data_IF_778776922662
#
_entry.id   IF_778776922662
#
_cell.length_a   1.000
_cell.length_b   1.000
_cell.length_c   1.000
_cell.angle_alpha   90.00
_cell.angle_beta   90.00
_cell.angle_gamma   90.00
#
_symmetry.space_group_name_H-M   'P 1'
#
loop_
_entity.id
_entity.type
_entity.pdbx_description
1 polymer ?
#
# COMPACT_ATOMS: atom_id res chain seq x y z
N UNK A 1 -4.84 12.30 -18.89
CA UNK A 1 -5.22 11.25 -18.72
C UNK A 1 -5.74 11.21 -17.30
N UNK A 2 -6.85 11.61 -16.77
CA UNK A 2 -7.23 11.17 -15.31
C UNK A 2 -7.16 10.01 -14.31
N UNK A 3 -6.65 10.28 -13.20
CA UNK A 3 -6.24 9.24 -12.17
C UNK A 3 -7.78 8.46 -11.71
N UNK A 4 -7.41 7.08 -11.94
CA UNK A 4 -8.55 6.54 -11.67
C UNK A 4 -8.65 6.13 -9.88
N UNK A 5 -9.48 6.59 -9.53
CA UNK A 5 -10.16 6.25 -7.85
C UNK A 5 -9.53 4.62 -7.11
N UNK A 6 -9.11 3.74 -8.38
CA UNK A 6 -9.08 2.75 -7.86
C UNK A 6 -6.73 2.11 -7.70
N UNK A 7 -6.48 3.49 -8.61
CA UNK A 7 -5.13 3.63 -8.95
C UNK A 7 -4.61 4.16 -7.79
N UNK A 8 -5.45 4.92 -6.93
CA UNK A 8 -5.13 6.09 -6.02
C UNK A 8 -4.61 5.74 -4.25
N UNK A 9 -3.52 4.85 -3.91
CA UNK A 9 -3.80 4.73 -3.00
C UNK A 9 -2.64 5.88 -2.08
N UNK A 10 -2.69 5.47 -0.24
CA UNK A 10 -1.60 5.93 0.29
C UNK A 10 -0.47 5.85 0.27
N UNK A 11 0.72 6.73 0.13
CA UNK A 11 1.73 7.11 -0.13
C UNK A 11 2.09 7.12 -1.59
N UNK A 12 1.23 7.14 -2.60
CA UNK A 12 1.58 7.60 -3.99
C UNK A 12 1.60 8.82 -3.95
N UNK A 13 2.47 8.91 -5.28
CA UNK A 13 2.75 10.11 -6.02
C UNK A 13 1.92 11.05 -7.26
N UNK A 14 1.56 11.64 -7.34
CA UNK A 14 0.88 12.24 -8.34
C UNK A 14 1.43 13.53 -8.62
N UNK A 15 1.34 14.11 -9.66
CA UNK A 15 1.17 15.69 -9.95
C UNK A 15 0.08 16.55 -9.88
N UNK A 16 -0.28 17.60 -8.74
CA UNK A 16 -1.29 18.72 -9.06
C UNK A 16 -0.62 19.93 -9.56
N UNK A 17 -1.12 20.53 -11.02
CA UNK A 17 -0.19 21.43 -11.80
C UNK A 17 1.15 20.76 -11.50
N UNK A 18 1.80 21.86 -10.91
CA UNK A 18 3.58 22.01 -11.03
C UNK A 18 4.10 21.39 -10.00
N UNK A 19 3.04 21.01 -8.72
CA UNK A 19 3.68 20.51 -7.52
C UNK A 19 3.61 18.80 -7.63
N UNK A 20 3.97 17.93 -7.01
CA UNK A 20 4.39 16.83 -6.88
C UNK A 20 3.45 16.56 -5.18
N UNK A 21 2.43 16.24 -5.54
CA UNK A 21 1.67 15.50 -3.91
C UNK A 21 1.82 13.89 -3.85
N UNK A 22 1.70 13.96 -2.49
CA UNK A 22 1.70 12.22 -1.75
C UNK A 22 0.34 12.13 -1.16
N UNK A 23 -0.06 11.56 -1.97
CA UNK A 23 -1.68 10.98 -1.00
C UNK A 23 -1.31 10.79 0.06
N UNK A 24 -2.35 11.15 1.37
CA UNK A 24 -2.08 10.71 2.68
C UNK A 24 -3.61 10.68 3.28
N UNK A 25 -3.62 10.21 4.28
CA UNK A 25 -5.08 10.61 5.92
C UNK A 25 -6.00 11.04 5.03
N UNK A 26 -5.38 12.85 4.85
CA UNK A 26 -6.01 13.86 4.62
C UNK A 26 -6.80 13.92 3.21
N UNK A 27 -6.35 13.57 2.41
CA UNK A 27 -6.90 13.27 1.08
C UNK A 27 -7.77 12.55 0.79
N UNK A 28 -8.24 11.67 1.76
CA UNK A 28 -9.08 10.49 2.07
C UNK A 28 -10.92 10.71 1.51
N UNK A 29 -11.19 11.78 2.37
CA UNK A 29 -12.15 12.37 2.10
C UNK A 29 -12.69 13.10 0.93
N UNK A 30 -11.76 13.74 0.18
CA UNK A 30 -11.73 14.31 -1.15
C UNK A 30 -10.97 13.76 -2.27
N UNK A 31 -11.19 12.29 -2.34
CA UNK A 31 -9.82 11.83 -3.05
C UNK A 31 -11.06 11.68 -4.58
N UNK A 32 -12.51 11.18 -4.68
CA UNK A 32 -12.75 11.39 -5.60
C UNK A 32 -12.72 12.74 -6.37
N UNK A 33 -12.95 13.85 -5.84
CA UNK A 33 -12.68 14.66 -6.53
C UNK A 33 -11.25 15.21 -7.17
N UNK A 34 -10.35 14.55 -5.75
CA UNK A 34 -9.36 15.42 -6.00
C UNK A 34 -8.58 14.58 -7.15
N UNK A 35 -8.74 12.96 -7.39
CA UNK A 35 -8.52 12.32 -8.39
C UNK A 35 -8.76 12.95 -10.00
N UNK A 36 -9.86 14.19 -10.17
CA UNK A 36 -9.79 14.91 -11.40
C UNK A 36 -8.85 15.69 -11.48
N UNK A 37 -8.35 16.25 -10.95
CA UNK A 37 -6.99 16.96 -10.97
C UNK A 37 -5.50 16.38 -10.94
N UNK A 38 -5.45 15.53 -10.35
CA UNK A 38 -4.24 14.71 -10.29
C UNK A 38 -3.45 14.34 -11.75
N UNK A 39 -2.45 14.20 -11.92
CA UNK A 39 -2.03 13.93 -13.00
C UNK A 39 -1.14 12.85 -12.75
N UNK A 40 -0.93 11.48 -13.67
CA UNK A 40 -0.01 10.49 -13.62
C UNK A 40 1.67 10.77 -13.64
N UNK A 41 2.68 10.49 -12.71
CA UNK A 41 4.25 10.99 -12.94
C UNK A 41 4.58 9.75 -13.75
N UNK A 42 5.19 10.00 -14.72
CA UNK A 42 5.49 9.39 -15.77
C UNK A 42 7.38 9.01 -15.02
N UNK A 43 7.47 8.00 -14.88
CA UNK A 43 8.81 7.27 -14.83
C UNK A 43 9.73 7.82 -15.45
N UNK A 44 11.08 8.56 -14.67
CA UNK A 44 12.28 9.38 -15.07
C UNK A 44 13.29 8.94 -13.96
N UNK A 45 14.54 8.88 -14.86
CA UNK A 45 15.65 8.36 -13.97
C UNK A 45 15.54 9.18 -12.43
N UNK A 46 15.66 10.36 -12.35
CA UNK A 46 15.32 11.45 -11.49
C UNK A 46 14.32 11.20 -10.31
N UNK A 47 13.05 10.51 -10.72
CA UNK A 47 12.41 9.83 -9.84
C UNK A 47 12.54 8.68 -9.20
N UNK A 48 13.31 8.10 -9.90
CA UNK A 48 13.77 6.50 -9.75
C UNK A 48 14.88 6.44 -8.41
N UNK A 49 15.60 7.35 -8.80
CA UNK A 49 16.66 7.50 -7.52
C UNK A 49 16.30 8.22 -6.06
N UNK A 50 15.33 9.27 -6.51
CA UNK A 50 14.55 9.53 -5.18
C UNK A 50 13.79 8.86 -4.23
N UNK A 51 13.29 7.63 -5.44
CA UNK A 51 12.44 6.23 -4.83
C UNK A 51 13.78 4.79 -4.04
N UNK A 52 15.06 5.46 -4.76
CA UNK A 52 15.89 4.79 -4.13
C UNK A 52 16.58 3.66 -5.07
N UNK A 53 15.65 3.77 -6.13
CA UNK A 53 16.29 2.45 -7.16
C UNK A 53 17.98 3.32 -7.46
N UNK A 54 18.95 2.47 -7.74
CA UNK A 54 19.83 2.28 -8.51
C UNK A 54 20.43 2.07 -10.02
N UNK A 55 21.60 2.58 -10.68
CA UNK A 55 21.56 1.85 -12.32
C UNK A 55 21.87 0.14 -12.15
N UNK A 56 22.04 -0.25 -12.78
CA UNK A 56 22.76 -2.07 -12.73
C UNK A 56 24.30 -1.69 -13.18
N UNK A 57 24.41 -1.05 -14.10
CA UNK A 57 25.73 -0.64 -14.24
C UNK A 57 25.72 1.34 -14.61
N UNK A 58 26.80 1.60 -14.52
CA UNK A 58 27.25 2.95 -14.00
C UNK A 58 27.15 3.42 -15.52
N UNK A 59 26.00 4.60 -15.84
CA UNK A 59 25.97 5.21 -16.70
C UNK A 59 24.64 4.25 -17.89
N UNK A 60 24.09 3.41 -17.13
CA UNK A 60 22.94 2.83 -17.65
C UNK A 60 21.60 3.25 -17.50
N UNK A 61 20.93 4.13 -18.13
CA UNK A 61 19.36 5.09 -17.45
C UNK A 61 18.59 4.45 -18.00
N UNK A 62 18.51 2.62 -18.66
CA UNK A 62 17.48 1.76 -19.30
C UNK A 62 17.70 0.88 -17.96
N UNK A 63 18.32 0.75 -17.17
CA UNK A 63 18.25 -0.64 -16.45
C UNK A 63 18.43 0.06 -14.92
N UNK A 64 17.62 -0.64 -14.08
CA UNK A 64 17.38 0.38 -12.71
C UNK A 64 17.34 -1.06 -11.62
N UNK A 65 17.76 -1.19 -10.52
CA UNK A 65 17.48 -1.90 -9.32
C UNK A 65 17.21 -1.35 -7.81
N UNK A 66 16.31 -1.95 -7.28
CA UNK A 66 16.45 -1.68 -5.89
C UNK A 66 16.54 -3.29 -4.92
N UNK A 67 17.13 -3.08 -3.98
CA UNK A 67 17.24 -4.45 -3.07
C UNK A 67 16.10 -4.12 -2.18
N UNK A 68 15.47 -5.17 -1.39
CA UNK A 68 14.34 -4.99 -0.34
C UNK A 68 14.23 -6.49 0.18
N UNK A 69 14.76 -6.75 1.33
CA UNK A 69 14.68 -7.93 2.28
C UNK A 69 15.38 -9.27 1.19
N UNK A 70 16.87 -8.64 0.83
CA UNK A 70 17.21 -9.78 0.26
C UNK A 70 16.89 -10.16 -1.05
N UNK A 71 15.95 -9.54 -1.81
CA UNK A 71 15.18 -9.66 -3.22
C UNK A 71 15.70 -8.48 -3.74
N UNK A 72 16.21 -8.87 -4.90
CA UNK A 72 16.60 -7.85 -6.06
C UNK A 72 15.21 -7.58 -6.78
N UNK A 73 14.74 -5.87 -6.89
CA UNK A 73 13.61 -5.76 -7.94
C UNK A 73 14.58 -4.79 -9.04
N UNK A 74 14.41 -5.68 -10.36
CA UNK A 74 14.92 -4.73 -11.61
C UNK A 74 13.59 -4.42 -12.44
N UNK A 75 14.28 -2.82 -12.70
CA UNK A 75 13.18 -2.04 -13.75
C UNK A 75 14.07 -1.86 -14.66
N UNK A 76 13.48 -2.51 -15.85
CA UNK A 76 14.66 -2.05 -17.81
C UNK A 76 13.50 -1.42 -18.40
N UNK A 77 13.75 -0.26 -18.79
CA UNK A 77 13.32 0.33 -20.15
C UNK A 77 13.08 -0.41 -21.40
N UNK A 78 11.50 -0.25 -21.08
CA UNK A 78 10.71 -1.49 -22.87
C UNK A 78 10.22 -0.24 -23.88
N UNK A 79 9.99 -1.13 -24.49
CA UNK A 79 9.36 0.08 -25.66
C UNK A 79 8.29 0.98 -25.12
N UNK A 80 7.47 1.92 -26.26
CA UNK A 80 6.61 2.57 -25.98
C UNK A 80 6.09 3.80 -24.86
N UNK A 81 8.02 3.83 -24.03
CA UNK A 81 8.07 4.64 -22.43
C UNK A 81 7.30 3.53 -21.42
N UNK A 82 7.03 2.36 -21.72
CA UNK A 82 7.14 1.49 -20.83
C UNK A 82 8.09 0.95 -20.31
N UNK A 83 8.44 0.20 -19.09
CA UNK A 83 9.04 -0.20 -18.07
C UNK A 83 8.45 -1.51 -18.00
N UNK A 84 9.69 -2.39 -18.06
CA UNK A 84 9.43 -3.86 -17.54
C UNK A 84 10.13 -4.04 -16.51
N UNK A 85 9.19 -4.20 -15.27
CA UNK A 85 9.37 -4.71 -13.64
C UNK A 85 9.13 -5.85 -13.76
N UNK A 86 10.24 -6.65 -13.21
CA UNK A 86 10.86 -7.99 -12.73
C UNK A 86 11.20 -7.89 -11.34
N UNK A 87 10.56 -9.50 -10.53
CA UNK A 87 11.41 -9.16 -9.42
C UNK A 87 11.74 -11.32 -9.76
N UNK A 88 13.12 -10.93 -8.49
CA UNK A 88 13.72 -12.37 -8.95
C UNK A 88 12.55 -13.48 -7.98
N UNK A 89 12.50 -14.38 -8.95
CA UNK A 89 11.42 -15.49 -8.25
C UNK A 89 10.22 -15.56 -8.94
N UNK A 90 9.58 -14.49 -9.88
CA UNK A 90 8.55 -14.29 -10.45
C UNK A 90 8.53 -14.38 -11.91
N UNK A 91 7.90 -15.39 -12.45
CA UNK A 91 8.09 -15.63 -13.78
C UNK A 91 7.50 -14.45 -14.35
N UNK A 92 6.13 -13.87 -13.85
CA UNK A 92 5.56 -12.32 -14.58
C UNK A 92 6.17 -11.59 -14.80
N UNK A 93 6.61 -11.05 -15.82
CA UNK A 93 6.96 -9.21 -15.60
C UNK A 93 5.66 -8.79 -15.82
N UNK A 94 5.49 -7.35 -15.49
CA UNK A 94 4.87 -6.40 -15.26
C UNK A 94 4.85 -4.80 -16.30
N UNK A 95 4.37 -4.95 -16.87
CA UNK A 95 4.80 -2.76 -17.49
C UNK A 95 4.31 -2.00 -17.01
N UNK A 96 4.69 -0.95 -16.55
CA UNK A 96 4.68 0.36 -15.84
C UNK A 96 4.85 1.25 -16.56
N UNK A 97 3.97 2.37 -16.65
CA UNK A 97 4.35 3.72 -17.51
C UNK A 97 5.01 4.69 -16.06
N UNK A 98 3.85 4.66 -15.18
CA UNK A 98 3.87 5.70 -14.37
C UNK A 98 4.57 5.19 -12.50
N UNK A 99 4.77 6.11 -11.76
CA UNK A 99 5.45 6.10 -10.58
C UNK A 99 4.50 4.88 -9.71
N UNK A 100 3.05 5.89 -9.82
CA UNK A 100 1.90 5.03 -8.79
C UNK A 100 1.54 3.50 -9.05
N UNK A 101 1.89 3.54 -10.69
CA UNK A 101 1.57 1.97 -10.96
C UNK A 101 2.80 1.30 -10.16
N UNK A 102 4.18 1.86 -10.50
CA UNK A 102 5.67 0.85 -9.74
C UNK A 102 4.98 1.06 -7.93
N UNK A 103 4.69 1.99 -7.34
CA UNK A 103 3.98 2.12 -5.79
C UNK A 103 3.33 0.75 -6.02
N UNK A 104 2.45 0.75 -6.22
CA UNK A 104 0.97 -0.02 -6.30
C UNK A 104 1.63 -1.46 -6.12
N UNK A 105 2.29 -1.75 -7.79
CA UNK A 105 2.73 -3.22 -7.72
C UNK A 105 3.80 -3.28 -6.27
N UNK A 106 4.18 -2.77 -6.01
CA UNK A 106 5.89 -2.79 -4.66
C UNK A 106 4.72 -3.10 -3.44
N UNK A 107 3.97 -2.47 -2.88
CA UNK A 107 2.63 -2.51 -2.29
C UNK A 107 1.92 -3.76 -1.94
N UNK A 108 1.58 -4.30 -3.14
CA UNK A 108 0.98 -5.56 -3.81
C UNK A 108 2.40 -6.72 -2.78
N UNK A 109 3.54 -6.81 -3.31
CA UNK A 109 4.35 -7.41 -3.69
C UNK A 109 4.94 -7.14 -1.80
N UNK A 110 5.21 -6.80 -1.63
CA UNK A 110 6.33 -6.59 -0.02
C UNK A 110 5.28 -5.77 0.90
N UNK A 111 3.84 -5.42 0.59
CA UNK A 111 3.02 -4.59 1.96
C UNK A 111 3.44 -3.41 2.80
N UNK A 112 4.53 -2.70 2.08
CA UNK A 112 4.60 -1.22 2.62
C UNK A 112 5.08 -0.12 1.05
N UNK A 113 4.15 0.94 1.43
CA UNK A 113 4.38 1.99 -0.13
C UNK A 113 5.83 2.19 -0.07
N UNK A 114 6.44 2.34 -1.38
CA UNK A 114 7.64 3.23 -1.98
C UNK A 114 7.59 4.21 -2.13
N UNK A 115 8.46 4.93 -0.96
CA UNK A 115 8.26 6.31 -0.98
C UNK A 115 9.88 6.93 -1.04
N UNK A 116 9.70 7.75 -1.38
CA UNK A 116 10.94 8.63 -1.73
C UNK A 116 12.10 8.83 -0.36
N UNK A 117 13.25 8.80 -0.65
CA UNK A 117 14.00 8.49 0.52
C UNK A 117 14.28 9.75 1.63
N UNK A 118 13.74 10.61 0.73
CA UNK A 118 13.17 12.05 2.02
C UNK A 118 11.98 11.67 2.95
N UNK A 119 10.96 11.01 1.96
CA UNK A 119 9.81 10.36 3.10
C UNK A 119 9.61 9.38 3.93
N UNK A 120 10.93 8.70 3.86
CA UNK A 120 11.08 7.52 4.96
C UNK A 120 11.31 8.01 5.96
N UNK A 121 10.76 7.61 6.94
CA UNK A 121 11.05 7.80 8.62
C UNK A 121 12.34 7.76 8.84
N UNK A 122 13.12 8.57 9.20
CA UNK A 122 14.29 8.64 9.36
C UNK A 122 14.97 7.65 10.67
N UNK A 123 15.33 6.17 10.54
CA UNK A 123 16.02 5.80 11.70
C UNK A 123 16.79 6.66 12.57
N UNK A 124 16.55 6.92 13.52
CA UNK A 124 17.75 7.16 14.28
C UNK A 124 18.17 6.25 15.08
N UNK A 125 19.65 6.53 14.65
CA UNK A 125 20.79 5.07 14.43
C UNK A 125 21.08 4.89 15.99
N UNK A 126 20.82 3.32 16.40
CA UNK A 126 21.64 2.72 17.51
C UNK A 126 20.98 1.23 18.26
N UNK A 127 21.16 -0.25 18.23
CA UNK A 127 21.83 -0.91 18.69
C UNK A 127 20.26 -1.75 18.39
N UNK A 128 20.11 -2.81 17.93
CA UNK A 128 19.66 -4.07 17.97
C UNK A 128 18.53 -4.42 16.82
N UNK A 129 18.86 -4.90 15.88
CA UNK A 129 18.20 -5.22 14.55
C UNK A 129 16.62 -5.84 15.17
N UNK A 130 16.18 -6.09 16.49
CA UNK A 130 15.07 -6.51 17.19
C UNK A 130 14.04 -5.41 17.84
N UNK A 131 14.52 -4.18 17.76
CA UNK A 131 13.50 -3.51 18.47
C UNK A 131 13.00 -1.98 18.17
N UNK A 132 13.52 -1.36 16.84
CA UNK A 132 12.78 -0.32 16.41
C UNK A 132 12.31 0.14 14.73
N UNK A 133 11.16 -0.63 14.72
CA UNK A 133 10.15 0.16 14.19
C UNK A 133 8.91 -0.30 15.02
N UNK A 134 8.62 0.85 15.61
CA UNK A 134 7.15 1.17 16.62
C UNK A 134 6.31 1.94 15.97
N UNK A 135 6.33 2.10 14.62
CA UNK A 135 5.36 3.10 14.14
C UNK A 135 4.56 1.48 13.14
N UNK A 136 3.38 1.67 13.72
CA UNK A 136 1.99 0.85 13.35
C UNK A 136 2.10 0.27 12.11
N UNK A 137 2.49 -1.14 11.22
CA UNK A 137 1.95 -1.17 10.29
C UNK A 137 0.52 -1.43 10.65
N UNK A 138 -0.47 -0.93 10.36
CA UNK A 138 -1.81 -1.15 10.72
C UNK A 138 -2.21 -2.83 9.94
N UNK A 139 -2.29 -4.03 10.72
CA UNK A 139 -2.32 -4.91 10.58
C UNK A 139 -3.41 -5.46 9.99
N UNK A 140 -4.62 -4.80 10.29
CA UNK A 140 -6.02 -5.31 9.31
C UNK A 140 -6.60 -3.62 8.33
N UNK A 141 -7.32 -4.33 8.04
CA UNK A 141 -8.02 -3.09 6.73
C UNK A 141 -9.13 -3.46 6.27
N UNK A 142 -10.15 -2.49 6.79
CA UNK A 142 -12.07 -2.93 6.81
C UNK A 142 -12.46 -1.85 5.27
N UNK A 143 -13.20 -2.53 4.67
CA UNK A 143 -13.54 -2.17 3.25
C UNK A 143 -14.61 -0.88 3.46
N UNK A 144 -14.62 -0.17 2.36
CA UNK A 144 -15.15 0.85 2.88
C UNK A 144 -16.92 0.38 3.20
N UNK A 145 -17.12 -0.31 2.63
CA UNK A 145 -18.94 -1.17 2.84
C UNK A 145 -19.08 -1.79 4.03
N UNK A 146 -18.21 -2.00 4.93
CA UNK A 146 -17.72 -2.71 5.75
C UNK A 146 -18.24 -4.37 6.12
N UNK A 147 -18.11 -4.56 5.04
CA UNK A 147 -18.19 -6.18 4.25
C UNK A 147 -16.78 -7.07 4.50
N UNK A 148 -15.62 -6.60 4.69
CA UNK A 148 -14.56 -7.45 4.15
C UNK A 148 -13.71 -6.82 5.24
N UNK A 149 -13.03 -7.45 6.27
CA UNK A 149 -11.71 -7.48 6.85
C UNK A 149 -10.69 -8.14 6.05
N UNK A 150 -9.40 -7.03 5.91
CA UNK A 150 -8.00 -7.96 5.32
C UNK A 150 -6.96 -7.68 6.59
N UNK A 151 -6.33 -8.70 7.02
CA UNK A 151 -5.25 -8.56 7.19
C UNK A 151 -3.74 -8.55 6.36
N UNK A 152 -3.24 -8.09 6.07
CA UNK A 152 -1.90 -8.16 5.54
C UNK A 152 -0.88 -9.09 5.63
N UNK A 153 -0.67 -9.45 6.89
CA UNK A 153 0.31 -10.47 6.94
C UNK A 153 0.03 -11.34 8.11
N UNK A 154 -0.43 -12.63 8.04
CA UNK A 154 -0.56 -13.47 6.91
C UNK A 154 -1.00 -13.52 5.57
N UNK A 155 -1.59 -12.35 4.91
CA UNK A 155 -2.57 -12.65 4.05
C UNK A 155 -3.97 -12.58 4.45
N UNK A 156 -4.71 -12.66 5.15
CA UNK A 156 -6.05 -13.23 5.78
C UNK A 156 -7.20 -12.59 5.29
N UNK A 157 -8.45 -12.75 4.61
CA UNK A 157 -9.56 -12.25 4.12
C UNK A 157 -10.88 -12.69 4.86
N UNK A 158 -11.14 -12.23 5.86
CA UNK A 158 -12.52 -12.16 6.30
C UNK A 158 -13.66 -11.50 5.87
N UNK A 159 -15.12 -12.44 5.50
CA UNK A 159 -16.10 -11.71 5.84
C UNK A 159 -16.60 -11.27 6.93
N UNK A 160 -17.35 -9.94 6.87
CA UNK A 160 -18.26 -9.55 8.39
C UNK A 160 -19.95 -9.99 8.26
N UNK A 161 -19.77 -10.94 8.77
CA UNK A 161 -21.13 -11.37 9.06
C UNK A 161 -22.01 -11.10 10.44
N UNK A 162 -23.59 -11.65 10.89
CA UNK A 162 -23.87 -11.89 11.69
C UNK A 162 -23.98 -13.19 12.69
N UNK A 163 -23.79 -14.22 11.77
CA UNK A 163 -24.38 -15.76 12.43
C UNK A 163 -23.74 -16.03 13.08
N UNK A 164 -22.57 -16.16 13.28
CA UNK A 164 -21.43 -16.25 14.94
C UNK A 164 -20.63 -14.84 14.92
N UNK A 165 -21.50 -14.33 15.84
CA UNK A 165 -20.51 -12.84 16.36
C UNK A 165 -19.88 -13.43 17.46
N UNK A 166 -18.66 -12.40 17.41
CA UNK A 166 -17.67 -12.36 18.11
C UNK A 166 -17.77 -11.50 18.82
N UNK A 167 -18.55 -10.42 18.74
CA UNK A 167 -19.22 -9.31 19.70
C UNK A 167 -20.12 -8.46 19.13
N UNK A 168 -20.90 -7.38 19.72
CA UNK A 168 -22.12 -6.42 19.99
C UNK A 168 -21.35 -4.80 20.18
N UNK A 169 -21.92 -4.31 19.35
CA UNK A 169 -21.73 -2.76 19.31
C UNK A 169 -22.27 -2.18 18.24
N UNK A 170 -23.56 -1.11 19.06
CA UNK A 170 -24.41 -0.56 19.05
C UNK A 170 -25.84 -1.40 18.22
N UNK A 171 -25.96 -1.68 19.09
CA UNK A 171 -27.13 -3.25 18.64
C UNK A 171 -27.13 -4.48 17.46
N UNK A 172 -25.86 -3.90 17.09
CA UNK A 172 -25.43 -5.09 15.90
C UNK A 172 -24.26 -5.55 16.33
N UNK A 173 -24.74 -7.28 15.85
CA UNK A 173 -23.55 -8.23 16.07
C UNK A 173 -22.45 -8.27 14.66
N UNK A 174 -21.43 -8.60 15.60
CA UNK A 174 -20.28 -8.79 14.22
C UNK A 174 -19.67 -10.07 14.47
N UNK A 175 -19.56 -10.61 13.55
CA UNK A 175 -18.26 -11.67 13.33
C UNK A 175 -17.74 -11.84 11.72
N UNK A 176 -16.77 -12.62 12.19
CA UNK A 176 -15.73 -13.25 10.89
C UNK A 176 -15.78 -14.19 10.50
N UNK A 177 -16.20 -14.43 9.33
CA UNK A 177 -16.16 -15.46 8.38
C UNK A 177 -14.93 -15.57 7.93
N UNK A 178 -13.69 -16.44 7.77
CA UNK A 178 -12.83 -16.96 6.91
C UNK A 178 -13.17 -16.87 5.61
N UNK A 179 -12.61 -16.36 4.17
CA UNK A 179 -13.16 -16.45 2.54
C UNK A 179 -11.44 -16.88 2.35
N UNK A 180 -10.26 -16.30 2.87
CA UNK A 180 -9.08 -16.63 2.20
C UNK A 180 -7.99 -16.68 3.11
N UNK A 181 -6.90 -17.41 3.52
CA UNK A 181 -5.93 -17.24 3.71
C UNK A 181 -5.94 -18.32 4.92
N UNK A 182 -5.12 -18.46 6.25
CA UNK A 182 -4.96 -19.35 7.51
C UNK A 182 -5.10 -18.34 8.44
N UNK A 183 -6.45 -18.78 9.45
CA UNK A 183 -6.31 -17.86 10.51
C UNK A 183 -6.31 -18.71 11.56
N UNK A 184 -5.19 -18.01 12.65
CA UNK A 184 -5.31 -18.77 13.65
C UNK A 184 -6.32 -17.93 14.69
N UNK A 185 -6.88 -18.89 15.46
CA UNK A 185 -7.64 -18.25 16.58
C UNK A 185 -7.14 -16.87 17.08
N UNK A 186 -6.21 -16.83 17.63
CA UNK A 186 -5.53 -15.76 18.22
C UNK A 186 -5.34 -14.53 17.09
N UNK A 187 -5.36 -14.68 16.06
CA UNK A 187 -5.21 -13.89 15.05
C UNK A 187 -6.44 -13.41 14.53
N UNK A 188 -7.57 -14.23 14.83
CA UNK A 188 -9.38 -13.71 14.90
C UNK A 188 -9.39 -13.33 15.84
N UNK A 189 -9.12 -13.16 16.83
CA UNK A 189 -9.52 -12.42 18.44
C UNK A 189 -8.75 -11.39 18.18
N UNK A 190 -7.63 -10.75 17.59
CA UNK A 190 -6.48 -9.75 17.19
C UNK A 190 -7.62 -8.65 16.28
N UNK A 191 -8.16 -9.89 14.87
CA UNK A 191 -8.96 -8.93 14.28
C UNK A 191 -10.16 -8.75 14.34
N UNK A 192 -11.30 -8.93 15.13
CA UNK A 192 -12.39 -8.72 16.09
C UNK A 192 -11.88 -7.43 17.27
N UNK A 193 -11.07 -7.73 17.82
CA UNK A 193 -10.78 -6.54 18.94
C UNK A 193 -10.13 -5.35 18.28
N UNK A 194 -10.03 -5.43 17.00
CA UNK A 194 -9.24 -4.13 16.29
C UNK A 194 -10.64 -3.35 15.27
N UNK A 195 -11.49 -4.56 15.00
CA UNK A 195 -12.46 -4.39 13.95
C UNK A 195 -13.31 -3.31 15.29
N UNK A 196 -13.70 -4.21 16.17
CA UNK A 196 -14.35 -3.00 17.20
C UNK A 196 -13.54 -1.77 17.58
N UNK A 197 -12.50 -1.51 17.29
CA UNK A 197 -12.04 -0.21 18.16
C UNK A 197 -12.24 0.70 16.74
N UNK A 198 -11.99 0.25 15.74
CA UNK A 198 -12.07 0.63 14.10
C UNK A 198 -13.58 1.11 13.93
N UNK A 199 -14.36 0.48 14.13
CA UNK A 199 -16.02 0.97 14.03
C UNK A 199 -16.22 2.21 15.19
N UNK A 200 -15.76 1.81 15.68
CA UNK A 200 -15.81 3.16 17.51
C UNK A 200 -15.32 4.10 16.84
N UNK A 201 -14.31 4.28 15.95
CA UNK A 201 -13.61 5.19 15.59
C UNK A 201 -14.51 5.86 14.46
N UNK A 202 -15.04 5.61 13.90
CA UNK A 202 -15.73 5.71 12.19
C UNK A 202 -16.93 6.65 12.81
N UNK A 203 -16.96 7.98 12.11
CA UNK A 203 -18.11 9.20 12.59
C UNK A 203 -19.05 8.85 11.68
N UNK A 204 -19.68 8.91 13.43
CA UNK A 204 -20.88 8.20 13.63
C UNK A 204 -22.21 9.01 12.11
N UNK A 205 -23.17 8.37 11.45
CA UNK A 205 -24.36 8.84 10.41
C UNK A 205 -24.51 9.74 11.09
N UNK A 206 -24.47 11.56 10.94
CA UNK A 206 -25.40 12.90 10.77
C UNK A 206 -26.70 11.97 10.83
N UNK A 207 -27.88 12.14 11.77
CA UNK A 207 -29.13 11.95 11.75
C UNK A 207 -29.81 12.83 11.46
#
# INVERSE_FOLDING_TARGET
MPVELEEARLGNYFALGREVVKVTEHHYPILPHLCLQLEPLRIQANRLTKLGFNLVRGGDFNNWTKGHNGMPVFLKAGNNNRWILQFTGYEKVRYVEYIHQLQNIWFWVFGEPLQKKEDEPQEEGGTNPHNMYNGRLQPFYLTWDCRFLICHKPHVLWTITEDKPLFELAGRKWGLRLIQGQSSRPLEDQAAKWLKDEIRRMPKPAV
#
